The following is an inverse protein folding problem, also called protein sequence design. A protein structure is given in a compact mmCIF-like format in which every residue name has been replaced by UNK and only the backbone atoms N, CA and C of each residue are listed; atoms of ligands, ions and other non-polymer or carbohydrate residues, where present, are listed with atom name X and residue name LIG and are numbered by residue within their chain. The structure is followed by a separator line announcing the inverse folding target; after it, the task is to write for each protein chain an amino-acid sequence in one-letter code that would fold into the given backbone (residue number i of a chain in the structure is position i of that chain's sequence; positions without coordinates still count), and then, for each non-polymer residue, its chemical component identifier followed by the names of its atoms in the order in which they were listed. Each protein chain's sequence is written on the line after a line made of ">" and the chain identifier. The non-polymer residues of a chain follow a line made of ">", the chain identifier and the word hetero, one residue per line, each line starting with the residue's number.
data_IF_511954454262
#
_entry.id   IF_511954454262
#
_cell.length_a   1.000
_cell.length_b   1.000
_cell.length_c   1.000
_cell.angle_alpha   90.00
_cell.angle_beta   90.00
_cell.angle_gamma   90.00
#
_symmetry.space_group_name_H-M   'P 1'
#
loop_
_entity.id
_entity.type
_entity.pdbx_description
1 polymer ?
#
# COMPACT_ATOMS: atom_id res chain seq x y z
N UNK A 1 8.01 -29.75 1.90
CA UNK A 1 7.68 -28.26 2.32
C UNK A 1 5.94 -28.77 3.17
N UNK A 2 5.75 -28.44 4.12
CA UNK A 2 4.25 -28.95 5.15
C UNK A 2 3.58 -28.08 4.69
N UNK A 3 2.59 -28.70 4.05
CA UNK A 3 1.15 -27.80 3.69
C UNK A 3 0.70 -26.86 4.73
N UNK A 4 0.32 -27.52 5.65
CA UNK A 4 -0.10 -26.27 6.96
C UNK A 4 0.65 -25.47 7.39
N UNK A 5 1.92 -25.57 7.09
CA UNK A 5 3.34 -24.58 7.49
C UNK A 5 3.27 -23.29 6.25
N UNK A 6 3.05 -23.47 5.10
CA UNK A 6 2.92 -23.00 3.82
C UNK A 6 1.71 -22.26 3.68
N UNK A 7 0.45 -22.55 3.80
CA UNK A 7 -1.08 -22.32 4.43
C UNK A 7 -0.98 -20.56 5.53
N UNK A 8 -0.28 -21.34 7.09
CA UNK A 8 -0.28 -20.48 7.71
C UNK A 8 1.00 -19.07 7.47
N UNK A 9 1.88 -19.30 6.62
CA UNK A 9 2.92 -18.14 6.48
C UNK A 9 2.15 -17.34 5.07
N UNK A 10 1.41 -17.99 4.16
CA UNK A 10 0.53 -17.02 3.44
C UNK A 10 -0.29 -16.14 3.61
N UNK A 11 -1.16 -16.56 4.78
CA UNK A 11 -1.92 -15.91 6.08
C UNK A 11 -1.22 -14.69 6.41
N UNK A 12 0.11 -14.99 7.19
CA UNK A 12 0.33 -13.82 8.29
C UNK A 12 1.03 -13.13 7.06
N UNK A 13 1.27 -13.23 5.99
CA UNK A 13 2.01 -12.26 4.86
C UNK A 13 0.82 -11.26 4.71
N UNK A 14 -0.84 -12.36 4.45
CA UNK A 14 -1.95 -11.59 3.86
C UNK A 14 -2.64 -10.48 4.72
N UNK A 15 -2.11 -10.95 5.76
CA UNK A 15 -2.08 -10.14 7.47
C UNK A 15 -1.77 -8.67 7.69
N UNK A 16 -0.51 -9.09 7.38
CA UNK A 16 0.34 -7.82 7.46
C UNK A 16 -0.26 -6.54 6.34
N UNK A 17 -0.37 -7.45 4.72
CA UNK A 17 -0.63 -6.37 3.64
C UNK A 17 -2.04 -5.92 4.58
N UNK A 18 -2.50 -6.56 4.78
CA UNK A 18 -4.51 -5.87 5.08
C UNK A 18 -4.30 -5.14 6.20
N UNK A 19 -3.33 -4.59 7.44
CA UNK A 19 -3.02 -4.14 8.31
C UNK A 19 -2.30 -2.71 7.55
N UNK A 20 -2.14 -2.38 6.01
CA UNK A 20 -1.85 -1.20 5.34
C UNK A 20 -3.48 -0.36 4.56
N UNK A 21 -3.26 0.48 4.24
CA UNK A 21 -3.89 1.38 3.57
C UNK A 21 -4.23 0.26 2.42
N UNK A 22 -5.76 0.07 1.98
CA UNK A 22 -6.02 -0.09 0.77
C UNK A 22 -5.55 0.48 -0.49
N UNK A 23 -5.39 1.80 -0.36
CA UNK A 23 -5.27 2.34 -1.82
C UNK A 23 -4.03 2.68 -1.48
N UNK A 24 -2.87 2.45 -0.39
CA UNK A 24 -1.48 2.56 -0.65
C UNK A 24 -0.90 1.04 -0.87
N UNK A 25 -1.44 0.60 -0.54
CA UNK A 25 -0.77 -1.25 -1.26
C UNK A 25 -1.84 -1.39 -2.83
N UNK A 26 -2.41 -1.06 -3.21
CA UNK A 26 -3.18 -1.09 -4.85
C UNK A 26 -2.60 -0.02 -5.75
N UNK A 27 -2.15 1.14 -5.27
CA UNK A 27 -1.63 2.06 -5.85
C UNK A 27 0.13 1.44 -5.52
N UNK A 28 0.96 1.42 -5.22
CA UNK A 28 2.22 0.74 -5.02
C UNK A 28 2.32 -0.36 -6.25
N UNK A 29 0.75 -1.34 -5.96
CA UNK A 29 0.96 -2.72 -7.47
C UNK A 29 0.96 -1.91 -8.43
N UNK A 30 0.07 -0.80 -8.62
CA UNK A 30 -0.44 -0.45 -9.98
C UNK A 30 1.16 0.33 -10.56
N UNK A 31 1.54 0.75 -9.48
CA UNK A 31 2.92 1.41 -9.96
C UNK A 31 4.33 0.66 -10.59
N UNK A 32 4.49 -0.44 -9.51
CA UNK A 32 5.37 -1.41 -10.19
C UNK A 32 5.07 -1.93 -11.52
N UNK A 33 3.37 -2.34 -11.98
CA UNK A 33 3.23 -2.90 -12.71
C UNK A 33 3.33 -2.25 -13.59
N UNK A 34 3.22 -0.96 -13.80
CA UNK A 34 3.09 0.09 -14.65
C UNK A 34 4.79 0.20 -15.34
N UNK A 35 5.93 0.40 -14.83
CA UNK A 35 7.14 0.56 -14.57
C UNK A 35 7.67 -0.08 -15.90
N UNK A 36 7.01 -1.61 -16.14
CA UNK A 36 7.80 -2.34 -17.11
C UNK A 36 8.03 -1.56 -18.41
N UNK A 37 9.05 -1.65 -19.27
CA UNK A 37 8.99 -0.55 -20.52
C UNK A 37 9.36 0.88 -20.38
N UNK A 38 8.87 1.25 -19.18
CA UNK A 38 9.42 2.78 -19.02
C UNK A 38 10.55 2.98 -18.74
N UNK A 39 10.83 4.39 -19.46
CA UNK A 39 12.78 4.94 -18.84
C UNK A 39 12.32 5.19 -17.47
N UNK A 40 13.22 5.49 -16.95
CA UNK A 40 13.40 5.84 -15.04
C UNK A 40 12.21 7.34 -14.90
N UNK A 41 12.75 8.28 -16.06
CA UNK A 41 11.97 9.16 -15.49
C UNK A 41 10.99 9.94 -16.02
N UNK A 42 10.36 8.44 -16.81
CA UNK A 42 8.90 8.22 -17.02
C UNK A 42 8.15 7.46 -15.40
N UNK A 43 9.01 6.71 -14.75
CA UNK A 43 8.49 5.97 -13.74
C UNK A 43 8.31 6.93 -12.93
N UNK A 44 9.47 8.16 -12.59
CA UNK A 44 9.23 8.69 -11.34
C UNK A 44 8.43 9.70 -11.46
N UNK A 45 8.00 10.32 -13.01
CA UNK A 45 6.50 10.91 -12.92
C UNK A 45 5.46 10.15 -12.68
N UNK A 46 5.23 9.31 -13.24
CA UNK A 46 4.59 8.23 -12.62
C UNK A 46 3.80 7.81 -10.88
N UNK A 47 5.24 7.81 -10.60
CA UNK A 47 5.21 7.62 -8.95
C UNK A 47 4.17 9.12 -8.62
N UNK A 48 5.15 10.30 -9.18
CA UNK A 48 4.74 11.32 -8.47
C UNK A 48 3.52 11.74 -8.78
N UNK A 49 2.34 11.29 -9.79
CA UNK A 49 1.65 11.84 -10.40
C UNK A 49 0.33 10.92 -9.42
N UNK A 50 0.62 9.49 -8.94
CA UNK A 50 -0.06 8.53 -8.26
C UNK A 50 0.03 9.44 -6.57
N UNK A 51 1.34 9.69 -6.02
CA UNK A 51 1.27 9.96 -4.91
C UNK A 51 0.46 11.29 -4.79
N UNK A 52 0.73 12.21 -5.80
CA UNK A 52 -0.57 13.46 -5.94
C UNK A 52 -1.56 13.60 -5.88
N UNK A 53 -2.49 11.91 -6.18
CA UNK A 53 -3.66 11.81 -6.76
C UNK A 53 -4.40 11.32 -5.06
N UNK A 54 -3.78 10.74 -3.92
CA UNK A 54 -4.01 9.95 -3.06
C UNK A 54 -3.65 11.53 -1.59
N UNK A 55 -2.83 12.37 -2.02
CA UNK A 55 -2.32 13.15 -0.32
C UNK A 55 -3.89 13.86 0.12
N UNK A 56 -5.24 13.95 -0.53
CA UNK A 56 -6.09 14.06 -0.11
C UNK A 56 -7.18 12.99 0.39
N UNK A 57 -6.46 11.96 0.47
CA UNK A 57 -7.31 10.24 0.81
C UNK A 57 -7.63 10.65 2.41
N UNK A 58 -8.60 10.07 2.89
CA UNK A 58 -9.14 9.97 4.32
C UNK A 58 -7.94 8.66 5.17
N UNK A 59 -7.41 8.16 4.01
CA UNK A 59 -6.47 6.79 4.80
C UNK A 59 -5.10 7.72 4.83
N UNK A 60 -4.70 8.39 4.04
CA UNK A 60 -3.48 9.24 4.55
C UNK A 60 -3.35 10.18 5.74
N UNK A 61 -4.47 11.04 6.11
CA UNK A 61 -5.52 11.27 7.21
C UNK A 61 -4.93 10.64 8.11
N UNK A 62 -6.06 9.19 8.16
CA UNK A 62 -6.09 8.22 9.66
C UNK A 62 -4.80 7.92 9.55
N UNK A 63 -3.66 7.68 8.67
CA UNK A 63 -2.21 7.18 8.77
C UNK A 63 -1.48 8.20 9.98
N UNK A 64 -1.80 9.66 9.86
CA UNK A 64 -0.75 10.43 9.97
C UNK A 64 -1.57 10.58 11.34
N UNK A 65 -3.01 11.07 11.52
CA UNK A 65 -3.84 10.69 12.92
C UNK A 65 -3.22 9.92 13.71
N UNK A 66 -3.20 8.67 13.59
CA UNK A 66 -2.97 7.44 13.99
C UNK A 66 -1.87 7.25 14.47
N UNK A 67 -0.89 7.50 13.70
CA UNK A 67 0.70 7.70 14.25
C UNK A 67 1.12 9.13 15.42
N UNK A 68 0.03 10.03 15.19
CA UNK A 68 0.52 11.07 16.59
C UNK A 68 0.02 10.32 17.78
N UNK A 69 -1.25 9.79 17.65
CA UNK A 69 -1.68 8.98 18.57
C UNK A 69 -1.32 7.79 19.11
N UNK A 70 -0.65 7.48 18.44
CA UNK A 70 0.48 6.44 18.72
C UNK A 70 -0.78 4.96 19.08
N UNK A 71 -1.90 4.88 17.83
CA UNK A 71 -2.60 3.78 18.09
C UNK A 71 -2.50 3.11 16.65
N UNK A 72 -3.19 2.01 16.41
CA UNK A 72 -3.49 1.34 14.84
C UNK A 72 -4.49 1.90 14.34
N UNK A 73 -4.03 2.24 13.27
CA UNK A 73 -4.88 2.45 11.97
C UNK A 73 -6.03 1.91 11.65
N UNK A 74 -7.08 2.61 11.24
CA UNK A 74 -8.24 2.28 10.81
C UNK A 74 -8.86 3.05 9.37
N UNK A 75 -7.75 2.19 8.01
CA UNK A 75 -8.43 2.18 7.22
C UNK A 75 -9.43 2.08 6.93
N UNK A 76 -10.17 2.62 5.53
CA UNK A 76 -11.45 2.59 4.81
C UNK A 76 -11.28 2.73 3.29
N UNK A 77 -10.19 2.75 2.98
CA UNK A 77 -9.68 2.42 1.03
C UNK A 77 -10.37 3.82 0.68
N UNK A 78 -10.59 5.17 1.02
CA UNK A 78 -11.14 6.14 0.31
C UNK A 78 -10.12 7.42 0.68
#
# INVERSE_FOLDING_TARGET
>A
ADRDAVVKHALDVAAEIAANSPLAVQGAKHVMRRADGMTLEQQLDYVALWNAAFLTSADLTEAMTSFSERRPPRYRGH
#
